data_IF_455230077460
#
_entry.id   IF_455230077460
#
_cell.length_a   1.000
_cell.length_b   1.000
_cell.length_c   1.000
_cell.angle_alpha   90.00
_cell.angle_beta   90.00
_cell.angle_gamma   90.00
#
_symmetry.space_group_name_H-M   'P 1'
#
loop_
_entity.id
_entity.type
_entity.pdbx_description
1 polymer ?
#
# COMPACT_ATOMS: atom_id res chain seq x y z
N UNK A 1 -24.14 70.30 25.68
CA UNK A 1 -24.37 69.11 25.87
C UNK A 1 -23.85 67.93 25.15
N UNK A 2 -22.95 68.45 23.99
CA UNK A 2 -23.01 66.75 23.00
C UNK A 2 -21.59 66.32 23.24
N UNK A 3 -20.71 67.13 23.99
CA UNK A 3 -19.10 66.69 24.24
C UNK A 3 -19.07 65.00 25.01
N UNK A 4 -20.05 65.00 25.85
CA UNK A 4 -20.26 63.92 26.71
C UNK A 4 -20.54 62.88 25.82
N UNK A 5 -21.57 62.80 25.36
CA UNK A 5 -22.17 61.64 24.19
C UNK A 5 -20.97 61.84 23.51
N UNK A 6 -20.46 62.12 23.00
CA UNK A 6 -18.91 61.93 21.89
C UNK A 6 -18.21 60.85 22.65
N UNK A 7 -17.60 61.49 24.02
CA UNK A 7 -16.81 60.70 24.69
C UNK A 7 -17.28 59.38 25.09
N UNK A 8 -18.29 59.22 25.48
CA UNK A 8 -19.05 57.95 26.13
C UNK A 8 -19.38 57.03 24.48
N UNK A 9 -19.66 57.43 23.78
CA UNK A 9 -19.85 56.50 22.48
C UNK A 9 -18.01 55.77 22.04
N UNK A 10 -16.94 56.94 22.28
CA UNK A 10 -15.89 56.55 21.82
C UNK A 10 -15.21 55.45 22.93
N UNK A 11 -15.25 55.40 24.20
CA UNK A 11 -15.40 54.71 25.35
C UNK A 11 -15.91 52.96 25.14
N UNK A 12 -17.26 53.37 25.13
CA UNK A 12 -18.00 51.74 24.30
C UNK A 12 -17.67 51.10 22.97
N UNK A 13 -17.34 52.15 22.07
CA UNK A 13 -16.56 51.71 20.63
C UNK A 13 -14.99 51.18 21.38
N UNK A 14 -14.13 51.67 22.05
CA UNK A 14 -12.50 50.95 22.78
C UNK A 14 -13.40 49.65 23.05
N UNK A 15 -14.10 49.49 24.46
CA UNK A 15 -14.47 48.15 25.21
C UNK A 15 -14.87 47.29 23.70
N UNK A 16 -15.55 47.72 23.19
CA UNK A 16 -16.21 46.22 22.27
C UNK A 16 -15.24 45.98 21.42
N UNK A 17 -14.19 46.57 20.50
CA UNK A 17 -13.05 46.06 19.66
C UNK A 17 -12.46 45.28 20.66
N UNK A 18 -11.70 46.07 21.73
CA UNK A 18 -11.10 45.12 23.19
C UNK A 18 -11.22 43.62 22.99
N UNK A 19 -12.62 43.74 23.42
CA UNK A 19 -13.33 42.47 23.76
C UNK A 19 -13.52 41.24 22.23
N UNK A 20 -13.86 41.99 21.34
CA UNK A 20 -13.46 41.53 20.03
C UNK A 20 -12.24 41.00 19.91
N UNK A 21 -11.19 41.21 19.87
CA UNK A 21 -10.15 41.26 19.92
C UNK A 21 -9.49 40.11 20.46
N UNK A 22 -9.78 40.15 22.18
CA UNK A 22 -9.39 39.64 23.09
C UNK A 22 -10.22 38.27 22.79
N UNK A 23 -11.06 38.31 22.44
CA UNK A 23 -11.95 36.65 22.13
C UNK A 23 -11.85 35.91 20.62
N UNK A 24 -11.15 36.71 19.67
CA UNK A 24 -10.88 36.69 18.48
C UNK A 24 -9.60 35.78 18.69
N UNK A 25 -8.57 36.44 19.48
CA UNK A 25 -7.32 35.76 19.66
C UNK A 25 -7.39 34.52 20.74
N UNK A 26 -8.14 34.18 21.67
CA UNK A 26 -8.04 32.71 22.41
C UNK A 26 -9.51 32.13 21.49
N UNK A 27 -9.74 32.36 20.33
CA UNK A 27 -10.69 31.47 19.72
C UNK A 27 -9.83 30.90 18.52
N UNK A 28 -9.12 32.14 18.07
CA UNK A 28 -7.71 31.79 17.35
C UNK A 28 -6.66 30.31 18.18
N UNK A 29 -6.47 30.62 18.81
CA UNK A 29 -5.57 29.83 20.10
C UNK A 29 -6.15 28.13 20.25
N UNK A 30 -7.58 28.40 20.32
CA UNK A 30 -8.32 27.52 20.55
C UNK A 30 -8.55 26.27 19.57
N UNK A 31 -8.98 27.03 18.31
CA UNK A 31 -9.08 26.62 16.77
C UNK A 31 -7.52 25.72 16.57
N UNK A 32 -6.65 26.37 16.78
CA UNK A 32 -5.35 25.88 16.57
C UNK A 32 -5.18 24.76 17.20
N UNK A 33 -5.46 25.05 18.38
CA UNK A 33 -4.67 23.50 19.36
C UNK A 33 -6.07 22.64 18.81
N UNK A 34 -7.22 22.72 18.65
CA UNK A 34 -8.03 21.49 18.65
C UNK A 34 -7.37 20.99 16.88
N UNK A 35 -7.35 21.80 15.99
CA UNK A 35 -6.53 21.49 14.58
C UNK A 35 -5.42 20.36 14.68
N UNK A 36 -4.42 21.05 15.38
CA UNK A 36 -3.09 20.01 15.81
C UNK A 36 -3.52 18.42 16.02
N UNK A 37 -3.92 18.21 16.49
CA UNK A 37 -4.30 16.58 16.88
C UNK A 37 -5.14 16.18 16.09
N UNK A 38 -5.81 16.71 15.59
CA UNK A 38 -6.83 16.19 14.50
C UNK A 38 -6.51 16.01 12.94
N UNK A 39 -5.00 16.89 12.92
CA UNK A 39 -4.25 17.24 11.34
C UNK A 39 -3.32 15.94 11.69
N UNK A 40 -2.66 16.14 12.58
CA UNK A 40 -1.65 14.60 12.84
C UNK A 40 -2.00 12.65 13.04
N UNK A 41 -3.47 12.84 13.14
CA UNK A 41 -4.15 11.79 13.36
C UNK A 41 -4.35 11.30 11.70
N UNK A 42 -3.91 12.13 10.46
CA UNK A 42 -4.16 11.50 9.45
C UNK A 42 -2.68 11.21 8.99
N UNK A 43 -1.60 11.50 9.80
CA UNK A 43 -0.37 10.88 9.19
C UNK A 43 -0.52 9.08 9.85
N UNK A 44 0.22 8.94 8.92
CA UNK A 44 0.69 6.57 9.09
C UNK A 44 1.03 6.45 10.34
N UNK A 45 0.51 5.70 11.44
CA UNK A 45 0.95 5.36 12.30
C UNK A 45 1.82 4.79 12.12
N UNK A 46 3.23 4.63 13.64
CA UNK A 46 4.20 3.53 13.48
C UNK A 46 4.26 2.31 12.94
N UNK A 47 2.92 1.48 12.99
CA UNK A 47 2.63 0.36 12.46
C UNK A 47 2.49 0.30 10.85
N UNK A 48 1.37 1.33 10.92
CA UNK A 48 1.72 1.24 9.11
C UNK A 48 2.65 1.68 8.55
N UNK A 49 3.79 2.20 8.92
CA UNK A 49 5.01 2.89 8.09
C UNK A 49 5.87 0.95 8.07
N UNK A 50 5.39 0.21 9.60
CA UNK A 50 6.34 -0.77 9.89
C UNK A 50 5.72 -1.97 8.67
N UNK A 51 4.35 -1.73 8.63
CA UNK A 51 3.85 -2.42 7.54
C UNK A 51 4.41 -2.27 6.16
N UNK A 52 4.93 -1.14 5.25
CA UNK A 52 5.34 -0.62 4.44
C UNK A 52 6.58 -1.12 4.38
N UNK A 53 7.27 -1.43 5.17
CA UNK A 53 8.82 -1.67 5.22
C UNK A 53 8.85 -2.78 4.35
N UNK A 54 10.21 -3.26 3.95
CA UNK A 54 10.89 -4.10 2.89
C UNK A 54 10.66 -5.12 3.94
N UNK A 55 9.89 -6.45 3.67
CA UNK A 55 10.87 -7.82 4.04
C UNK A 55 11.64 -8.77 3.24
N UNK A 56 12.84 -8.79 3.97
CA UNK A 56 13.40 -10.24 4.25
C UNK A 56 12.99 -11.46 4.05
N UNK A 57 13.17 -12.16 3.70
CA UNK A 57 13.21 -13.59 3.14
C UNK A 57 14.60 -14.74 2.88
N UNK A 58 15.09 -15.35 3.77
CA UNK A 58 15.90 -16.39 3.41
C UNK A 58 15.64 -17.33 2.48
N UNK A 59 16.12 -17.57 1.34
CA UNK A 59 15.38 -18.68 0.43
C UNK A 59 16.84 -19.48 -0.04
N UNK A 60 17.81 -19.21 1.16
CA UNK A 60 19.15 -20.34 0.69
C UNK A 60 18.37 -21.60 1.08
N UNK A 61 17.38 -22.32 2.09
CA UNK A 61 17.20 -23.30 2.72
C UNK A 61 15.83 -23.61 1.85
N UNK A 62 15.15 -22.93 0.76
CA UNK A 62 14.73 -23.34 0.09
C UNK A 62 14.77 -24.54 -0.95
N UNK A 63 13.86 -25.50 -0.60
CA UNK A 63 14.26 -26.51 -1.41
C UNK A 63 13.32 -26.57 -3.07
N UNK A 64 14.01 -27.25 -4.11
CA UNK A 64 13.24 -26.98 -5.86
C UNK A 64 11.54 -27.57 -5.29
N UNK A 65 10.94 -26.81 -5.88
CA UNK A 65 9.67 -26.63 -5.84
C UNK A 65 8.79 -26.50 -4.60
N UNK A 66 9.64 -26.01 -3.53
CA UNK A 66 8.95 -25.11 -2.31
C UNK A 66 8.43 -24.27 -2.81
N UNK A 67 7.26 -23.72 -1.80
CA UNK A 67 6.77 -22.32 -1.86
C UNK A 67 6.82 -21.72 -0.28
N UNK A 68 7.29 -20.57 -0.13
CA UNK A 68 7.10 -19.96 1.16
C UNK A 68 6.27 -19.07 1.12
N UNK A 69 5.23 -18.55 2.20
CA UNK A 69 4.53 -17.99 1.69
C UNK A 69 4.88 -16.59 3.17
N UNK A 70 5.05 -15.35 2.56
CA UNK A 70 5.58 -14.26 3.42
C UNK A 70 4.71 -13.04 3.24
N UNK A 71 4.64 -12.37 4.58
CA UNK A 71 3.61 -11.12 4.47
C UNK A 71 4.30 -10.13 4.53
N UNK A 72 3.43 -9.20 3.56
CA UNK A 72 3.99 -7.69 3.28
C UNK A 72 3.01 -7.11 2.83
N UNK A 73 2.92 -5.46 3.41
CA UNK A 73 2.04 -5.16 3.34
C UNK A 73 0.08 -5.47 3.67
N UNK A 74 0.26 -6.79 4.41
CA UNK A 74 -0.45 -7.05 4.55
C UNK A 74 -1.16 -7.85 3.48
N UNK A 75 -0.15 -8.35 2.39
CA UNK A 75 -0.60 -9.46 1.76
C UNK A 75 0.03 -10.42 1.55
N UNK A 76 -0.27 -11.76 1.25
CA UNK A 76 0.13 -12.83 0.98
C UNK A 76 1.25 -12.97 -0.34
N UNK A 77 2.75 -12.83 -0.06
CA UNK A 77 3.47 -12.87 -0.94
C UNK A 77 3.91 -14.28 -0.85
N UNK A 78 4.09 -14.64 -2.60
CA UNK A 78 4.66 -16.20 -2.65
C UNK A 78 6.00 -16.20 -3.30
N UNK A 79 7.12 -17.16 -2.43
CA UNK A 79 8.04 -17.57 -2.96
C UNK A 79 8.64 -18.57 -3.16
N UNK A 80 8.57 -18.71 -4.65
CA UNK A 80 8.31 -20.43 -5.02
C UNK A 80 10.11 -20.21 -5.31
N UNK A 81 10.53 -21.97 -5.25
CA UNK A 81 11.69 -22.27 -5.93
C UNK A 81 11.44 -23.36 -7.03
N UNK A 82 11.51 -23.09 -8.14
CA UNK A 82 10.66 -23.84 -9.18
C UNK A 82 11.67 -24.93 -10.11
N UNK A 83 11.54 -26.43 -9.89
CA UNK A 83 12.20 -27.05 -10.58
C UNK A 83 12.24 -26.92 -12.39
N UNK A 84 12.90 -27.06 -12.46
CA UNK A 84 13.48 -27.39 -13.89
C UNK A 84 12.75 -27.41 -15.03
N UNK A 85 11.30 -28.83 -14.69
CA UNK A 85 10.45 -29.45 -15.22
C UNK A 85 9.50 -28.20 -15.19
N UNK A 86 9.35 -27.53 -14.09
CA UNK A 86 8.46 -26.30 -14.10
C UNK A 86 8.99 -24.93 -15.18
N UNK A 87 10.16 -24.66 -15.19
CA UNK A 87 10.73 -24.05 -16.33
C UNK A 87 10.53 -24.27 -17.44
N UNK A 88 10.79 -25.60 -18.24
CA UNK A 88 10.25 -26.27 -19.28
C UNK A 88 8.80 -26.11 -19.92
N UNK A 89 7.92 -26.37 -18.55
CA UNK A 89 6.70 -26.80 -19.07
C UNK A 89 5.96 -24.84 -19.18
N UNK A 90 6.93 -24.18 -19.15
CA UNK A 90 6.10 -22.50 -19.28
C UNK A 90 6.23 -22.11 -21.07
N UNK A 91 7.35 -22.63 -21.43
CA UNK A 91 7.62 -22.51 -23.19
C UNK A 91 6.28 -23.50 -23.75
N UNK A 92 6.08 -24.68 -23.06
CA UNK A 92 5.15 -25.57 -23.71
C UNK A 92 3.68 -24.92 -23.59
N UNK A 93 3.30 -24.05 -22.52
CA UNK A 93 2.05 -23.65 -22.86
C UNK A 93 1.71 -21.89 -23.30
N UNK A 94 2.74 -21.23 -23.59
CA UNK A 94 2.67 -20.04 -24.48
C UNK A 94 1.52 -19.57 -25.24
N UNK A 95 1.00 -20.65 -26.16
CA UNK A 95 -0.24 -20.74 -26.81
C UNK A 95 -1.32 -20.88 -26.30
N UNK A 96 -1.81 -21.12 -24.85
CA UNK A 96 -2.45 -21.63 -24.33
C UNK A 96 -2.59 -19.41 -22.96
N UNK A 97 -1.46 -19.15 -23.17
CA UNK A 97 -1.54 -17.87 -22.20
C UNK A 97 -2.01 -16.94 -23.07
N UNK A 98 -2.51 -15.55 -22.20
CA UNK A 98 -3.19 -14.61 -22.70
C UNK A 98 -2.49 -13.68 -23.14
N UNK A 99 -1.37 -13.61 -22.33
CA UNK A 99 0.11 -12.86 -22.33
C UNK A 99 1.02 -13.81 -21.44
N UNK A 100 1.80 -14.31 -22.70
CA UNK A 100 2.94 -15.11 -22.82
C UNK A 100 4.45 -14.41 -22.22
N UNK A 101 4.34 -13.21 -22.92
CA UNK A 101 5.38 -12.35 -22.87
C UNK A 101 5.43 -11.29 -21.88
N UNK A 102 4.41 -11.30 -20.72
CA UNK A 102 3.83 -10.34 -19.53
C UNK A 102 4.33 -8.72 -20.10
N UNK A 103 3.90 -8.46 -21.27
CA UNK A 103 3.73 -7.19 -22.25
C UNK A 103 3.02 -6.47 -21.34
N UNK A 104 1.49 -6.72 -21.25
CA UNK A 104 0.35 -5.90 -20.72
C UNK A 104 0.24 -6.57 -19.34
N UNK A 105 1.09 -7.25 -18.52
CA UNK A 105 1.12 -6.84 -17.19
C UNK A 105 1.54 -5.64 -16.47
N UNK A 106 0.71 -5.23 -15.92
CA UNK A 106 0.90 -4.30 -14.57
C UNK A 106 2.05 -5.01 -13.26
N UNK A 107 3.66 -5.04 -13.98
CA UNK A 107 5.03 -5.69 -13.60
C UNK A 107 5.58 -4.77 -13.73
N UNK A 108 7.31 -4.47 -12.89
CA UNK A 108 7.95 -3.47 -13.52
C UNK A 108 8.89 -4.55 -14.69
N UNK A 109 8.99 -3.55 -15.09
CA UNK A 109 9.69 -3.84 -16.64
C UNK A 109 11.32 -4.89 -16.92
N UNK A 110 11.61 -4.53 -15.52
CA UNK A 110 12.90 -5.60 -15.40
C UNK A 110 12.97 -7.18 -15.29
N UNK A 111 11.26 -7.39 -14.72
CA UNK A 111 10.67 -8.87 -14.42
C UNK A 111 9.91 -9.29 -15.88
N UNK A 112 9.73 -8.79 -17.30
CA UNK A 112 8.58 -9.02 -17.99
C UNK A 112 9.60 -10.16 -18.93
N UNK A 113 8.54 -11.08 -18.99
CA UNK A 113 9.37 -11.88 -20.17
C UNK A 113 8.19 -13.07 -19.50
N UNK A 114 8.61 -14.19 -20.35
CA UNK A 114 7.76 -15.82 -20.08
C UNK A 114 8.19 -15.78 -18.41
N UNK A 115 9.10 -16.01 -17.73
CA UNK A 115 9.25 -16.70 -16.50
C UNK A 115 9.24 -15.60 -15.40
N UNK A 116 8.59 -14.51 -15.52
CA UNK A 116 8.08 -13.41 -14.80
C UNK A 116 9.01 -12.96 -13.41
N UNK A 117 10.15 -13.39 -13.48
CA UNK A 117 11.18 -12.95 -12.30
C UNK A 117 12.82 -12.91 -12.99
N UNK A 118 13.13 -11.93 -12.01
CA UNK A 118 14.63 -11.62 -12.12
C UNK A 118 15.61 -12.91 -12.25
N UNK A 119 15.16 -13.71 -11.30
CA UNK A 119 16.18 -15.31 -11.87
C UNK A 119 15.02 -16.16 -11.67
N UNK A 120 15.17 -16.98 -13.06
CA UNK A 120 13.89 -17.89 -13.51
C UNK A 120 13.33 -18.85 -12.38
N UNK A 121 14.43 -19.34 -11.68
CA UNK A 121 14.46 -20.38 -10.55
C UNK A 121 13.56 -19.86 -9.53
N UNK A 122 13.33 -18.53 -9.16
CA UNK A 122 12.91 -18.02 -8.01
C UNK A 122 11.90 -16.76 -8.53
N UNK A 123 9.96 -17.22 -8.53
CA UNK A 123 9.11 -16.62 -8.75
C UNK A 123 9.19 -15.85 -7.24
N UNK A 124 8.56 -14.42 -7.62
CA UNK A 124 8.07 -14.02 -6.48
C UNK A 124 6.39 -13.20 -6.92
N UNK A 125 5.89 -13.51 -5.94
CA UNK A 125 4.05 -12.80 -7.24
C UNK A 125 3.40 -12.69 -5.40
N UNK A 126 2.38 -11.61 -6.00
CA UNK A 126 1.20 -11.24 -4.88
C UNK A 126 0.75 -12.45 -5.00
N UNK A 127 0.26 -13.50 -4.11
CA UNK A 127 -0.93 -14.87 -3.62
C UNK A 127 -2.19 -14.14 -3.79
N UNK A 128 -2.76 -13.39 -4.23
CA UNK A 128 -4.11 -13.04 -5.07
C UNK A 128 -4.31 -12.84 -6.50
N UNK A 129 -5.41 -13.79 -6.45
CA UNK A 129 -5.73 -13.08 -7.69
C UNK A 129 -6.27 -11.84 -8.13
N UNK A 130 -6.09 -11.56 -9.24
CA UNK A 130 -6.40 -9.91 -9.90
C UNK A 130 -7.83 -9.74 -9.81
N UNK A 131 -8.69 -11.10 -10.23
CA UNK A 131 -10.42 -10.64 -10.41
C UNK A 131 -10.94 -10.09 -9.16
N UNK A 132 -10.72 -10.98 -8.05
CA UNK A 132 -11.60 -11.22 -6.86
C UNK A 132 -10.61 -11.43 -5.27
N UNK A 133 -9.67 -11.16 -5.71
CA UNK A 133 -8.35 -11.44 -4.36
C UNK A 133 -8.75 -12.73 -3.54
N UNK A 134 -9.04 -13.40 -4.09
CA UNK A 134 -9.14 -15.36 -4.19
C UNK A 134 -7.27 -15.20 -3.72
N UNK A 135 -6.92 -16.17 -2.87
CA UNK A 135 -5.57 -16.89 -2.67
C UNK A 135 -5.61 -18.03 -3.40
N UNK A 136 -4.74 -17.94 -4.35
CA UNK A 136 -4.54 -19.33 -5.06
C UNK A 136 -3.63 -20.49 -4.45
N UNK A 137 -4.43 -21.75 -4.96
CA UNK A 137 -3.47 -23.25 -4.41
C UNK A 137 -2.34 -22.98 -5.17
N UNK A 138 -1.15 -23.34 -4.60
CA UNK A 138 0.10 -23.54 -5.14
C UNK A 138 -0.66 -25.35 -5.82
N UNK A 139 0.13 -25.81 -6.85
CA UNK A 139 -0.07 -27.58 -7.34
C UNK A 139 0.99 -27.52 -8.14
N UNK A 140 2.06 -28.27 -7.16
CA UNK A 140 3.00 -28.36 -8.03
C UNK A 140 3.16 -29.75 -8.80
N UNK A 141 2.40 -30.06 -9.14
CA UNK A 141 2.05 -31.05 -10.51
C UNK A 141 2.06 -30.51 -11.74
N UNK A 142 2.72 -31.23 -12.81
CA UNK A 142 2.81 -30.42 -13.69
C UNK A 142 2.13 -31.16 -14.96
N UNK A 143 0.97 -30.41 -15.43
CA UNK A 143 -0.11 -31.11 -15.83
C UNK A 143 -1.13 -32.15 -15.16
N UNK A 144 -1.55 -31.61 -14.22
CA UNK A 144 -2.24 -32.12 -13.15
C UNK A 144 -3.71 -32.59 -14.08
N UNK A 145 -4.36 -33.62 -14.31
CA UNK A 145 -5.94 -33.72 -14.95
C UNK A 145 -6.91 -32.96 -14.70
N UNK A 146 -7.04 -33.24 -12.76
CA UNK A 146 -8.00 -32.09 -12.74
C UNK A 146 -8.27 -30.93 -12.79
N UNK A 147 -7.32 -30.47 -13.24
CA UNK A 147 -7.11 -29.00 -13.92
C UNK A 147 -7.49 -28.70 -15.40
N UNK A 148 -8.00 -29.66 -15.96
CA UNK A 148 -8.16 -29.46 -17.67
C UNK A 148 -6.80 -29.41 -18.55
N UNK A 149 -5.64 -29.59 -17.70
CA UNK A 149 -3.97 -29.73 -18.92
C UNK A 149 -3.30 -31.03 -18.97
#
# INVERSE_FOLDING_TARGET
MNDKVLAENGTEAGRRKFLVAATSAVGAVGAAGISVPFLSSWSPSEKAKAAGAPVKTDISKLELGQMVVVEWRGKPVYVLHRTSKQLSSLSALSDQLKDPTSVNSKQPAYIRGESRAVRPEILVVEGLCTHLGCAPKFRPEVGAADLGG
#
